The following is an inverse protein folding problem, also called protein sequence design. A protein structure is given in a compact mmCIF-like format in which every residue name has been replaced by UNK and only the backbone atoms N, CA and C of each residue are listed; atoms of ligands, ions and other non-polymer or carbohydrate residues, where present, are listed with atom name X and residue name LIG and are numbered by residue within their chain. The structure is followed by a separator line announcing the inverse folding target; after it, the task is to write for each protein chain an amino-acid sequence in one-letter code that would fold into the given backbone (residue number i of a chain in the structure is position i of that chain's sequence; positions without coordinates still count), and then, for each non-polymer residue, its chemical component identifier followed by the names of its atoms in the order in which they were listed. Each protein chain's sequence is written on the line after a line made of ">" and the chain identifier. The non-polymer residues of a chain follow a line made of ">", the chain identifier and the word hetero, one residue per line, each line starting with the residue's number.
data_IF_165797495951
#
_entry.id   IF_165797495951
#
_cell.length_a   1.000
_cell.length_b   1.000
_cell.length_c   1.000
_cell.angle_alpha   90.00
_cell.angle_beta   90.00
_cell.angle_gamma   90.00
#
_symmetry.space_group_name_H-M   'P 1'
#
loop_
_entity.id
_entity.type
_entity.pdbx_description
1 polymer ?
#
# COMPACT_ATOMS: atom_id res chain seq x y z
N UNK A 1 18.64 1.69 -10.22
CA UNK A 1 17.07 1.78 -9.28
C UNK A 1 16.13 1.72 -9.76
N UNK A 2 14.70 0.95 -9.19
CA UNK A 2 13.60 0.78 -9.45
C UNK A 2 12.80 0.90 -8.26
N UNK A 3 11.54 1.22 -8.95
CA UNK A 3 10.32 1.55 -8.12
C UNK A 3 9.69 0.40 -7.87
N UNK A 4 9.18 -0.09 -7.11
CA UNK A 4 8.11 -1.07 -6.53
C UNK A 4 6.90 -0.83 -5.70
N UNK A 5 6.30 -1.52 -5.42
CA UNK A 5 5.22 -1.60 -4.23
C UNK A 5 6.14 -2.40 -3.53
N UNK A 6 5.63 -2.05 -1.98
CA UNK A 6 6.48 -2.31 -0.92
C UNK A 6 5.96 -3.50 -0.42
N UNK A 7 4.53 -3.80 -0.87
CA UNK A 7 4.05 -5.09 -0.03
C UNK A 7 4.96 -6.32 -1.16
N UNK A 8 5.34 -5.98 -1.90
CA UNK A 8 6.47 -7.20 -2.85
C UNK A 8 7.27 -7.01 -1.48
N UNK A 9 8.25 -6.52 -1.52
CA UNK A 9 8.93 -6.55 -0.35
C UNK A 9 9.11 -7.65 0.67
N UNK A 10 8.21 -6.99 1.10
CA UNK A 10 7.53 -7.39 2.35
C UNK A 10 7.61 -8.66 2.54
N UNK A 11 6.78 -9.38 1.29
CA UNK A 11 6.31 -10.90 1.12
C UNK A 11 7.80 -11.49 0.71
N UNK A 12 8.44 -10.76 -0.14
CA UNK A 12 10.12 -11.52 -0.49
C UNK A 12 10.66 -11.71 1.40
N UNK A 13 10.93 -10.46 1.85
CA UNK A 13 11.43 -10.60 3.43
C UNK A 13 11.05 -12.12 4.26
N UNK A 14 9.53 -12.17 3.80
CA UNK A 14 9.15 -12.92 4.67
C UNK A 14 8.32 -14.65 3.68
N UNK A 15 9.48 -14.47 2.58
CA UNK A 15 9.21 -16.06 2.53
C UNK A 15 9.95 -17.49 2.70
N UNK A 16 8.94 -18.54 2.76
CA UNK A 16 9.70 -19.42 3.06
C UNK A 16 11.11 -19.78 2.27
N UNK A 17 10.92 -19.40 1.28
CA UNK A 17 12.09 -19.62 0.05
C UNK A 17 13.68 -18.96 0.90
N UNK A 18 14.68 -19.70 1.07
CA UNK A 18 15.94 -18.85 1.57
C UNK A 18 16.69 -17.88 0.54
N UNK A 19 16.21 -18.35 -0.84
CA UNK A 19 16.56 -17.60 -2.40
C UNK A 19 16.14 -16.22 -2.08
N UNK A 20 14.77 -16.10 -1.89
CA UNK A 20 13.98 -14.78 -1.82
C UNK A 20 14.68 -13.81 -0.52
N UNK A 21 15.16 -14.39 0.56
CA UNK A 21 15.88 -13.57 1.63
C UNK A 21 16.87 -13.32 1.19
N UNK A 22 17.64 -14.00 0.89
CA UNK A 22 19.13 -13.75 -0.08
C UNK A 22 18.75 -12.82 -0.39
N UNK A 23 18.37 -12.61 -1.72
CA UNK A 23 17.95 -11.32 -2.54
C UNK A 23 17.70 -9.97 -1.68
N UNK A 24 16.86 -10.24 -0.82
CA UNK A 24 16.62 -9.13 0.10
C UNK A 24 17.07 -8.58 0.71
N UNK A 25 18.03 -9.35 1.22
CA UNK A 25 19.53 -9.11 2.13
C UNK A 25 20.49 -7.77 1.46
N UNK A 26 20.82 -7.79 -0.06
CA UNK A 26 21.36 -7.32 -0.87
C UNK A 26 20.48 -6.11 -1.61
N UNK A 27 19.38 -5.66 -1.16
CA UNK A 27 18.37 -4.78 -1.68
C UNK A 27 17.88 -3.65 -0.70
N UNK A 28 18.81 -2.14 -0.55
CA UNK A 28 18.54 -1.69 -0.44
C UNK A 28 16.96 -0.92 -0.57
N UNK A 29 16.40 -0.51 0.69
CA UNK A 29 15.18 0.38 0.72
C UNK A 29 14.94 1.13 1.36
N UNK A 30 14.75 2.56 0.24
CA UNK A 30 14.66 4.23 0.82
C UNK A 30 13.64 4.69 0.10
N UNK A 31 12.70 4.90 1.12
CA UNK A 31 11.69 5.97 1.58
C UNK A 31 11.97 7.04 0.56
N UNK A 32 11.40 7.43 -0.80
CA UNK A 32 11.74 8.71 -1.29
C UNK A 32 10.97 10.46 -0.45
N UNK A 33 11.86 11.36 -0.70
CA UNK A 33 11.04 12.60 0.18
C UNK A 33 10.65 12.98 1.21
N UNK A 34 11.37 12.44 2.02
CA UNK A 34 11.32 12.45 3.27
C UNK A 34 11.56 13.96 3.65
N UNK A 35 12.50 14.63 3.26
CA UNK A 35 12.83 16.01 3.99
C UNK A 35 12.32 17.28 3.21
N UNK A 36 10.62 16.69 2.23
CA UNK A 36 10.07 17.30 1.19
C UNK A 36 8.38 16.94 1.68
N UNK A 37 7.38 16.47 1.10
CA UNK A 37 6.18 15.97 1.13
C UNK A 37 5.75 14.46 1.69
N UNK A 38 7.26 13.94 1.54
CA UNK A 38 6.88 12.53 2.01
C UNK A 38 6.86 10.99 0.48
N UNK A 39 7.36 9.99 1.11
CA UNK A 39 6.85 9.00 0.29
C UNK A 39 5.34 8.98 -0.45
N UNK A 40 5.25 9.14 -1.77
CA UNK A 40 3.82 8.66 -2.16
C UNK A 40 2.82 7.20 -1.76
N UNK A 41 1.83 7.53 -1.21
CA UNK A 41 1.20 6.39 -0.83
C UNK A 41 0.17 6.19 -2.07
N UNK A 42 -0.29 4.68 -2.12
CA UNK A 42 -1.93 4.54 -2.53
C UNK A 42 -2.23 3.30 -1.96
N UNK A 43 -3.44 3.73 -2.34
CA UNK A 43 -4.94 2.52 -1.00
C UNK A 43 -5.71 1.68 -1.70
N UNK A 44 -5.77 0.30 -0.96
CA UNK A 44 -6.47 -0.75 -1.18
C UNK A 44 -8.00 -0.25 -0.96
N UNK A 45 -8.91 0.28 -1.49
CA UNK A 45 -9.87 0.85 -1.47
C UNK A 45 -11.73 0.04 -1.62
N UNK A 46 -12.45 0.08 -0.94
CA UNK A 46 -13.64 -0.16 -1.43
C UNK A 46 -14.99 0.79 -1.86
N UNK A 47 -16.20 -0.07 -2.41
CA UNK A 47 -17.58 0.75 -2.41
C UNK A 47 -18.78 -0.21 -2.27
N UNK A 48 -19.77 0.91 -2.35
CA UNK A 48 -21.23 -0.25 -2.72
C UNK A 48 -21.54 0.09 -3.84
N UNK A 49 -21.94 -1.25 -5.29
CA UNK A 49 -22.59 -0.76 -6.31
C UNK A 49 -23.39 -0.10 -5.83
N UNK A 50 -24.25 1.08 -7.22
CA UNK A 50 -25.22 1.78 -7.00
C UNK A 50 -26.43 0.83 -7.00
N UNK A 51 -26.38 -0.51 -7.94
CA UNK A 51 -27.75 -1.91 -7.98
C UNK A 51 -27.37 -2.79 -7.03
N UNK A 52 -26.51 -2.59 -5.97
CA UNK A 52 -26.24 -3.84 -4.85
C UNK A 52 -27.19 -4.85 -4.35
N UNK A 53 -27.87 -6.04 -4.59
CA UNK A 53 -28.66 -6.15 -4.20
C UNK A 53 -29.06 -6.09 -2.87
N UNK A 54 -27.91 -6.15 -2.01
CA UNK A 54 -28.08 -5.78 -0.43
C UNK A 54 -27.19 -5.50 0.04
N UNK A 55 -27.49 -3.77 -0.05
CA UNK A 55 -26.71 -2.32 -0.12
C UNK A 55 -26.57 -2.28 1.66
N UNK A 56 -27.18 -3.09 2.42
CA UNK A 56 -26.78 -3.11 4.01
C UNK A 56 -25.99 -3.39 4.14
N UNK A 57 -25.26 -5.26 3.60
CA UNK A 57 -24.43 -5.87 3.97
C UNK A 57 -23.46 -5.15 3.25
N UNK A 58 -23.25 -4.82 2.44
CA UNK A 58 -22.48 -3.94 1.79
C UNK A 58 -21.44 -3.18 2.29
N UNK A 59 -22.61 -1.85 2.56
CA UNK A 59 -21.97 -1.26 4.08
C UNK A 59 -21.24 -1.78 5.26
N UNK A 60 -21.79 -3.01 5.76
CA UNK A 60 -21.72 -3.20 7.61
C UNK A 60 -20.33 -4.21 7.06
N UNK A 61 -20.09 -4.33 5.33
CA UNK A 61 -18.89 -4.73 4.93
C UNK A 61 -18.08 -3.93 4.95
N UNK A 62 -18.39 -3.39 4.69
CA UNK A 62 -17.19 -1.76 4.41
C UNK A 62 -16.74 -1.08 5.79
N UNK A 63 -17.47 -1.33 7.18
CA UNK A 63 -17.14 -0.79 8.04
C UNK A 63 -16.84 -2.16 8.74
N UNK A 64 -16.75 -3.20 8.46
CA UNK A 64 -15.95 -4.15 9.12
C UNK A 64 -14.56 -4.43 8.61
N UNK A 65 -14.36 -3.71 7.00
CA UNK A 65 -12.68 -3.69 6.88
C UNK A 65 -12.35 -2.37 7.22
N UNK A 66 -13.38 -1.34 7.89
CA UNK A 66 -13.00 -0.45 8.96
C UNK A 66 -11.99 -0.55 10.55
N UNK A 67 -12.58 -1.34 10.82
CA UNK A 67 -12.75 -2.24 12.01
C UNK A 67 -10.76 -2.31 12.56
N UNK A 68 -10.72 -2.11 13.68
CA UNK A 68 -9.22 -2.47 14.37
C UNK A 68 -9.33 -3.99 14.01
N UNK A 69 -9.99 -4.87 14.17
CA UNK A 69 -9.57 -6.46 14.04
C UNK A 69 -9.26 -6.91 12.35
N UNK A 70 -10.01 -6.10 11.35
CA UNK A 70 -9.69 -6.48 10.11
C UNK A 70 -8.70 -5.75 9.20
N UNK A 71 -8.28 -4.45 10.24
CA UNK A 71 -7.00 -3.61 9.87
C UNK A 71 -5.82 -4.00 10.35
N UNK A 72 -5.68 -5.06 11.48
CA UNK A 72 -4.84 -5.77 12.21
C UNK A 72 -4.47 -6.81 11.16
N UNK A 73 -5.70 -7.55 10.80
CA UNK A 73 -5.43 -9.02 9.73
C UNK A 73 -4.89 -8.66 8.50
N UNK A 74 -5.38 -7.86 8.10
CA UNK A 74 -5.19 -7.48 6.26
C UNK A 74 -2.94 -6.47 6.59
N UNK A 75 -2.86 -5.69 7.54
CA UNK A 75 -1.73 -5.04 7.80
C UNK A 75 -0.92 -6.26 8.44
N UNK A 76 -1.17 -7.29 8.41
CA UNK A 76 -0.04 -8.93 9.24
C UNK A 76 0.03 -9.70 8.28
N UNK A 77 -1.22 -9.83 7.26
CA UNK A 77 -1.47 -11.11 6.00
C UNK A 77 -1.36 -10.56 5.24
N UNK A 78 -1.29 -9.12 4.45
CA UNK A 78 -1.38 -8.53 3.32
C UNK A 78 -0.13 -7.47 2.80
N UNK A 79 0.76 -7.61 4.07
CA UNK A 79 1.62 -6.68 4.48
C UNK A 79 1.28 -5.54 3.66
N UNK A 80 0.48 -4.64 4.58
CA UNK A 80 -0.15 -3.52 4.43
C UNK A 80 0.16 -2.52 5.48
N UNK A 81 0.14 -1.34 5.34
CA UNK A 81 -0.54 -0.49 6.79
C UNK A 81 -1.90 -0.03 6.50
N UNK A 82 -1.96 -0.22 7.61
CA UNK A 82 -3.79 0.19 8.29
C UNK A 82 -3.61 1.54 8.20
N UNK A 83 -5.18 1.86 7.49
CA UNK A 83 -5.21 3.20 7.69
C UNK A 83 -6.26 3.97 8.77
N UNK A 84 -6.47 3.29 9.87
CA UNK A 84 -7.10 3.49 10.85
C UNK A 84 -5.79 3.90 12.00
N UNK A 85 -5.41 4.88 12.37
CA UNK A 85 -4.70 5.28 13.22
C UNK A 85 -4.91 4.89 14.69
N UNK A 86 -3.45 4.71 15.59
CA UNK A 86 -3.03 3.65 16.64
C UNK A 86 -3.28 2.47 16.18
N UNK A 87 -3.78 1.79 15.66
CA UNK A 87 -3.86 0.50 14.64
C UNK A 87 -2.29 0.13 15.32
N UNK A 88 -2.00 -1.45 16.68
CA UNK A 88 -0.86 -1.77 16.29
C UNK A 88 -0.89 -2.79 15.56
N UNK A 89 0.44 -3.39 14.96
CA UNK A 89 0.69 -4.22 14.19
C UNK A 89 1.77 -5.33 14.06
N UNK A 90 1.71 -6.75 14.25
CA UNK A 90 2.71 -7.34 14.82
C UNK A 90 3.76 -7.84 12.84
N UNK A 91 4.07 -7.67 12.20
CA UNK A 91 4.38 -7.35 10.85
C UNK A 91 5.75 -7.28 11.17
N UNK A 92 6.86 -8.18 10.82
CA UNK A 92 8.19 -8.19 11.09
C UNK A 92 8.96 -7.50 9.76
N UNK A 93 8.16 -7.64 8.73
CA UNK A 93 8.66 -7.04 7.37
C UNK A 93 8.69 -5.09 7.57
N UNK A 94 7.44 -4.64 7.97
CA UNK A 94 7.09 -3.88 7.89
C UNK A 94 7.68 -3.07 9.41
N UNK A 95 8.31 -3.41 10.11
CA UNK A 95 8.62 -3.09 11.34
C UNK A 95 10.33 -2.69 10.83
N UNK A 96 10.33 -3.79 9.90
CA UNK A 96 11.88 -3.70 9.13
C UNK A 96 12.29 -2.79 8.26
N UNK A 97 11.42 -2.43 7.57
CA UNK A 97 11.23 -1.42 6.82
C UNK A 97 11.00 0.33 7.55
N UNK A 98 11.23 0.17 8.71
CA UNK A 98 11.30 1.43 9.50
C UNK A 98 9.48 2.09 9.14
N UNK A 99 9.54 3.12 9.65
CA UNK A 99 8.88 4.77 9.91
C UNK A 99 9.30 5.59 8.75
N UNK A 100 8.18 6.10 7.76
CA UNK A 100 8.40 6.88 6.64
C UNK A 100 7.28 8.28 6.94
N UNK A 101 7.70 9.02 6.37
CA UNK A 101 6.28 10.41 6.15
C UNK A 101 5.60 9.96 5.19
N UNK A 102 4.30 9.65 5.11
CA UNK A 102 3.65 9.55 3.88
C UNK A 102 3.09 10.93 3.38
N UNK A 103 3.33 11.10 2.00
CA UNK A 103 2.96 12.52 1.09
C UNK A 103 1.08 12.34 1.44
N UNK A 104 0.55 13.61 1.90
CA UNK A 104 -0.35 14.06 2.57
C UNK A 104 -1.73 14.09 1.30
N UNK A 105 -1.07 13.78 -0.22
CA UNK A 105 -2.18 14.37 -1.44
C UNK A 105 -3.31 13.26 -0.91
N UNK A 106 -4.32 13.52 -1.27
CA UNK A 106 -5.47 13.23 -1.76
C UNK A 106 -5.93 12.16 -2.62
N UNK A 107 -5.72 10.57 -2.23
CA UNK A 107 -5.63 9.76 -3.47
C UNK A 107 -6.55 9.60 -4.37
N UNK A 108 -8.14 10.31 -3.79
CA UNK A 108 -8.75 10.40 -4.91
C UNK A 108 -8.70 11.56 -6.06
N UNK A 109 -7.46 12.83 -5.59
CA UNK A 109 -7.15 13.62 -6.71
C UNK A 109 -6.28 13.26 -7.75
N UNK A 110 -5.59 12.06 -7.47
CA UNK A 110 -4.77 11.67 -8.68
C UNK A 110 -5.26 11.02 -9.96
N UNK A 111 -6.99 10.70 -9.74
CA UNK A 111 -7.59 10.27 -11.01
C UNK A 111 -7.44 11.02 -11.97
N UNK A 112 -7.85 12.56 -12.11
CA UNK A 112 -7.49 13.69 -12.90
C UNK A 112 -6.34 13.71 -13.74
N UNK A 113 -5.64 12.98 -12.86
CA UNK A 113 -4.18 13.29 -13.53
C UNK A 113 -3.88 12.25 -14.57
N UNK A 114 -4.76 10.64 -14.39
CA UNK A 114 -4.40 9.69 -14.70
C UNK A 114 -4.31 9.78 -16.34
N UNK A 115 -4.69 9.90 -17.10
CA UNK A 115 -4.42 10.27 -18.51
C UNK A 115 -3.46 10.89 -19.30
N UNK A 116 -3.19 12.14 -18.74
CA UNK A 116 -2.07 12.98 -18.59
C UNK A 116 -0.96 12.27 -18.21
N UNK A 117 -0.28 11.03 -16.92
CA UNK A 117 0.46 10.61 -16.60
C UNK A 117 0.91 9.06 -18.29
N UNK A 118 -0.34 8.95 -18.74
CA UNK A 118 -0.40 7.76 -19.26
C UNK A 118 0.54 8.45 -20.77
N UNK A 119 -0.11 9.35 -20.88
CA UNK A 119 0.79 10.40 -22.38
C UNK A 119 2.18 10.71 -22.02
N UNK A 120 2.37 10.75 -20.72
CA UNK A 120 3.78 11.25 -20.16
C UNK A 120 4.33 9.68 -20.64
N UNK A 121 4.10 8.44 -19.67
CA UNK A 121 4.89 7.54 -20.25
C UNK A 121 5.34 6.83 -21.41
N UNK A 122 4.50 7.03 -22.77
CA UNK A 122 3.92 6.79 -24.01
C UNK A 122 5.64 8.07 -24.48
N UNK A 123 5.18 9.32 -24.30
CA UNK A 123 6.42 9.63 -25.11
C UNK A 123 7.38 9.76 -24.28
N UNK A 124 7.89 9.39 -23.48
CA UNK A 124 9.21 9.16 -23.06
C UNK A 124 9.59 7.17 -23.33
N UNK A 125 8.47 6.85 -23.74
CA UNK A 125 9.07 5.05 -24.23
C UNK A 125 9.46 3.84 -22.65
N UNK A 126 8.06 4.80 -21.63
CA UNK A 126 8.36 4.00 -20.54
C UNK A 126 7.38 2.73 -20.67
N UNK A 127 7.73 1.46 -20.52
CA UNK A 127 7.21 0.06 -20.84
C UNK A 127 6.96 -0.32 -19.13
#
# INVERSE_FOLDING_TARGET
>A
MAVSNTYYLARLMRSDKPEDRQTMEKIGVVWPDQQSYGAHINVSGGGVLKHAPHKEAALKFLEYLASDQAQRYFADGNNEWPVVVGIKIDNPALAALGKFKADPLPVGSLAMYRAKAQIIFDQVGYR
#
